data_IF_447424856687
#
_entry.id   IF_447424856687
#
_cell.length_a   1.000
_cell.length_b   1.000
_cell.length_c   1.000
_cell.angle_alpha   90.00
_cell.angle_beta   90.00
_cell.angle_gamma   90.00
#
_symmetry.space_group_name_H-M   'P 1'
#
loop_
_entity.id
_entity.type
_entity.pdbx_description
1 polymer ?
#
# COMPACT_ATOMS: atom_id res chain seq x y z
N UNK A 1 -4.98 -27.52 11.51
CA UNK A 1 -4.17 -27.11 10.36
C UNK A 1 -5.01 -28.15 9.39
N UNK A 2 -5.78 -27.43 8.81
CA UNK A 2 -6.94 -27.85 7.69
C UNK A 2 -6.07 -27.13 6.01
N UNK A 3 -5.32 -28.25 5.46
CA UNK A 3 -4.76 -28.51 4.57
C UNK A 3 -5.92 -28.46 3.12
N UNK A 4 -6.04 -27.16 2.53
CA UNK A 4 -6.91 -27.24 1.16
C UNK A 4 -6.28 -27.89 0.36
N UNK A 5 -6.80 -28.98 -0.57
CA UNK A 5 -6.48 -29.28 -1.60
C UNK A 5 -6.40 -28.66 -3.09
N UNK A 6 -5.37 -28.23 -3.13
CA UNK A 6 -4.74 -27.37 -4.47
C UNK A 6 -5.83 -27.47 -5.94
N UNK A 7 -6.19 -26.96 -6.52
CA UNK A 7 -7.49 -26.73 -7.49
C UNK A 7 -6.60 -27.56 -8.73
N UNK A 8 -5.44 -27.63 -8.55
CA UNK A 8 -4.37 -28.65 -9.74
C UNK A 8 -5.01 -30.52 -9.43
N UNK A 9 -5.29 -30.71 -8.55
CA UNK A 9 -5.55 -31.95 -8.03
C UNK A 9 -6.58 -32.60 -8.62
N UNK A 10 -7.82 -31.56 -8.63
CA UNK A 10 -9.50 -31.77 -9.11
C UNK A 10 -9.34 -32.21 -11.03
N UNK A 11 -8.18 -31.48 -11.39
CA UNK A 11 -8.41 -31.56 -12.55
C UNK A 11 -7.83 -33.06 -13.55
N UNK A 12 -6.72 -33.23 -12.49
CA UNK A 12 -6.23 -34.57 -12.90
C UNK A 12 -7.37 -35.77 -12.64
N UNK A 13 -8.07 -35.53 -11.35
CA UNK A 13 -9.17 -37.18 -11.15
C UNK A 13 -10.12 -36.80 -11.92
N UNK A 14 -10.60 -35.88 -12.85
CA UNK A 14 -11.39 -36.19 -13.94
C UNK A 14 -11.23 -36.25 -15.58
N UNK A 15 -9.86 -36.84 -15.79
CA UNK A 15 -9.46 -37.54 -17.03
C UNK A 15 -9.35 -38.91 -16.67
N UNK A 16 -8.95 -39.49 -15.56
CA UNK A 16 -9.21 -41.02 -15.17
C UNK A 16 -10.74 -42.11 -15.10
N UNK A 17 -11.83 -40.69 -14.63
CA UNK A 17 -13.00 -41.49 -14.69
C UNK A 17 -13.79 -41.65 -15.88
N UNK A 18 -12.73 -41.38 -17.05
CA UNK A 18 -13.83 -41.08 -18.44
C UNK A 18 -13.07 -42.87 -19.14
N UNK A 19 -12.40 -43.72 -18.50
CA UNK A 19 -11.84 -44.92 -19.38
C UNK A 19 -12.67 -46.43 -19.25
N UNK A 20 -13.37 -46.30 -18.22
CA UNK A 20 -13.73 -47.50 -17.38
C UNK A 20 -15.65 -47.66 -18.32
N UNK A 21 -16.03 -46.41 -18.84
CA UNK A 21 -17.23 -46.69 -19.68
C UNK A 21 -17.79 -46.91 -20.74
N UNK A 22 -17.44 -48.18 -21.12
CA UNK A 22 -17.39 -48.22 -22.77
C UNK A 22 -18.52 -48.32 -23.39
N UNK A 23 -18.26 -47.14 -24.26
CA UNK A 23 -20.13 -47.54 -25.35
C UNK A 23 -21.02 -45.86 -25.21
N UNK A 24 -21.19 -45.21 -25.65
CA UNK A 24 -21.66 -44.50 -26.62
C UNK A 24 -21.16 -42.67 -25.96
N UNK A 25 -20.30 -42.54 -26.23
CA UNK A 25 -20.28 -40.63 -26.14
C UNK A 25 -19.19 -40.46 -27.26
N UNK A 26 -19.39 -41.03 -28.61
CA UNK A 26 -18.25 -40.70 -29.51
C UNK A 26 -18.52 -38.80 -29.73
N UNK A 27 -17.00 -38.47 -28.99
CA UNK A 27 -17.03 -37.15 -28.97
C UNK A 27 -16.95 -36.27 -31.19
N UNK A 28 -17.82 -35.56 -31.02
CA UNK A 28 -17.55 -35.83 -32.72
C UNK A 28 -16.54 -34.39 -33.18
N UNK A 29 -15.92 -34.73 -34.29
CA UNK A 29 -15.06 -33.99 -34.42
C UNK A 29 -15.54 -32.33 -34.33
N UNK A 30 -16.66 -32.13 -34.35
CA UNK A 30 -17.45 -31.18 -34.11
C UNK A 30 -17.33 -30.44 -32.86
N UNK A 31 -17.78 -31.13 -32.17
CA UNK A 31 -18.11 -30.67 -30.60
C UNK A 31 -16.12 -30.37 -30.18
N UNK A 32 -15.51 -31.12 -30.82
CA UNK A 32 -13.75 -30.96 -30.21
C UNK A 32 -13.62 -29.85 -30.68
N UNK A 33 -13.39 -29.55 -31.93
CA UNK A 33 -12.97 -28.72 -33.06
C UNK A 33 -13.78 -26.93 -31.58
N UNK A 34 -14.87 -27.42 -31.71
CA UNK A 34 -15.78 -25.99 -31.40
C UNK A 34 -15.33 -25.64 -29.81
N UNK A 35 -15.21 -26.73 -29.28
CA UNK A 35 -14.61 -26.73 -27.62
C UNK A 35 -13.54 -25.95 -27.68
N UNK A 36 -12.29 -26.50 -28.22
CA UNK A 36 -11.01 -25.97 -28.49
C UNK A 36 -11.24 -24.21 -28.78
N UNK A 37 -11.84 -24.31 -29.80
CA UNK A 37 -12.34 -23.08 -30.29
C UNK A 37 -12.39 -22.00 -29.49
N UNK A 38 -13.77 -22.37 -28.51
CA UNK A 38 -14.31 -21.73 -27.10
C UNK A 38 -12.92 -21.61 -25.83
N UNK A 39 -12.08 -22.58 -25.78
CA UNK A 39 -10.78 -22.43 -24.77
C UNK A 39 -9.97 -21.33 -25.42
N UNK A 40 -9.66 -21.35 -26.72
CA UNK A 40 -8.54 -20.23 -27.41
C UNK A 40 -9.12 -18.93 -27.51
N UNK A 41 -10.86 -18.96 -27.49
CA UNK A 41 -11.12 -17.73 -27.36
C UNK A 41 -11.08 -16.87 -25.78
N UNK A 42 -11.49 -17.90 -24.77
CA UNK A 42 -11.42 -17.43 -23.42
C UNK A 42 -9.66 -17.78 -23.19
N UNK A 43 -9.09 -18.06 -23.87
CA UNK A 43 -7.41 -17.85 -23.46
C UNK A 43 -7.22 -16.37 -23.65
N UNK A 44 -7.84 -16.25 -25.18
CA UNK A 44 -6.86 -15.16 -25.51
C UNK A 44 -7.87 -13.35 -24.71
N UNK A 45 -9.04 -13.81 -24.57
CA UNK A 45 -9.73 -12.92 -23.58
C UNK A 45 -9.11 -12.89 -22.41
N UNK A 46 -8.56 -13.72 -21.48
CA UNK A 46 -7.98 -13.46 -20.31
C UNK A 46 -6.06 -12.67 -20.84
N UNK A 47 -5.88 -13.26 -21.84
CA UNK A 47 -4.31 -12.55 -22.50
C UNK A 47 -4.70 -11.00 -22.24
N UNK A 48 -5.66 -10.69 -23.02
CA UNK A 48 -5.85 -9.31 -23.28
C UNK A 48 -6.27 -8.63 -21.87
N UNK A 49 -7.13 -8.88 -20.86
CA UNK A 49 -7.40 -8.45 -19.65
C UNK A 49 -5.86 -8.28 -18.73
N UNK A 50 -5.31 -9.12 -18.64
CA UNK A 50 -3.74 -9.32 -17.99
C UNK A 50 -2.74 -8.10 -18.75
N UNK A 51 -3.02 -8.00 -20.46
CA UNK A 51 -1.87 -6.89 -20.91
C UNK A 51 -2.39 -5.57 -20.74
N UNK A 52 -4.14 -5.33 -20.39
CA UNK A 52 -4.36 -4.52 -19.94
C UNK A 52 -4.25 -4.09 -18.42
N UNK A 53 -4.27 -4.91 -17.87
CA UNK A 53 -3.94 -4.28 -16.44
C UNK A 53 -2.45 -4.31 -15.79
N UNK A 54 -1.38 -4.78 -16.70
CA UNK A 54 0.01 -4.66 -16.94
C UNK A 54 -0.16 -3.64 -17.78
N UNK A 55 -0.81 -3.23 -18.73
CA UNK A 55 -0.71 -1.47 -18.80
C UNK A 55 -0.79 -0.08 -17.81
N UNK A 56 -2.13 -0.87 -17.00
CA UNK A 56 -2.49 0.31 -16.42
C UNK A 56 -1.76 0.37 -14.68
N UNK A 57 -0.84 -1.04 -14.87
CA UNK A 57 0.12 -1.07 -13.59
C UNK A 57 1.49 0.11 -13.95
N UNK A 58 1.92 0.27 -15.54
CA UNK A 58 3.27 0.53 -15.73
C UNK A 58 2.32 2.16 -15.49
N UNK A 59 0.91 2.86 -16.27
CA UNK A 59 0.87 4.00 -15.90
C UNK A 59 1.09 4.61 -15.21
N UNK A 60 0.52 3.79 -13.79
CA UNK A 60 -0.14 4.28 -12.35
C UNK A 60 1.70 4.46 -11.75
N UNK A 61 2.42 3.26 -12.12
CA UNK A 61 3.83 3.76 -11.81
C UNK A 61 4.81 4.79 -12.45
N UNK A 62 4.35 4.79 -13.27
CA UNK A 62 5.04 6.03 -14.67
C UNK A 62 4.45 7.53 -14.01
N UNK A 63 3.18 7.67 -13.56
CA UNK A 63 2.75 8.56 -13.10
C UNK A 63 3.56 9.00 -11.66
N UNK A 64 3.34 8.04 -10.80
CA UNK A 64 3.75 7.79 -9.52
C UNK A 64 5.43 8.46 -9.56
N UNK A 65 6.35 7.68 -10.70
CA UNK A 65 7.58 8.51 -10.93
C UNK A 65 7.79 9.63 -11.36
N UNK A 66 6.50 10.18 -11.55
CA UNK A 66 6.89 11.89 -12.62
C UNK A 66 6.15 12.35 -11.36
N UNK A 67 5.23 12.22 -10.63
CA UNK A 67 4.82 13.05 -9.22
C UNK A 67 6.19 13.12 -8.73
N UNK A 68 6.86 11.70 -7.73
CA UNK A 68 8.42 11.93 -7.02
C UNK A 68 9.07 13.06 -7.87
N UNK A 69 9.36 13.01 -9.54
CA UNK A 69 10.37 13.64 -9.81
C UNK A 69 10.01 15.10 -9.38
N UNK A 70 8.89 15.71 -10.21
CA UNK A 70 8.32 16.80 -9.78
C UNK A 70 8.46 17.44 -8.21
N UNK A 71 8.40 16.12 -7.10
CA UNK A 71 8.54 16.81 -5.42
C UNK A 71 9.85 16.95 -5.77
N UNK A 72 10.96 15.76 -6.40
CA UNK A 72 12.03 16.17 -5.64
C UNK A 72 12.91 17.41 -6.60
N UNK A 73 12.05 17.97 -7.36
CA UNK A 73 12.26 19.71 -7.92
C UNK A 73 11.81 20.87 -6.94
N UNK A 74 10.66 20.21 -5.91
CA UNK A 74 10.39 20.95 -5.25
C UNK A 74 10.73 21.00 -3.35
N UNK A 75 11.67 19.80 -3.34
CA UNK A 75 11.94 19.84 -1.82
C UNK A 75 13.17 20.84 -2.06
N UNK A 76 14.28 20.97 -3.14
CA UNK A 76 15.36 21.63 -2.93
C UNK A 76 14.74 23.35 -2.65
N UNK A 77 13.47 23.46 -2.96
CA UNK A 77 13.01 24.68 -2.75
C UNK A 77 12.66 25.07 -1.53
N UNK A 78 12.26 24.04 -0.63
CA UNK A 78 11.22 24.02 0.73
C UNK A 78 11.77 23.15 1.97
N UNK A 79 12.88 23.75 1.97
CA UNK A 79 13.82 23.09 2.80
C UNK A 79 13.68 21.67 3.70
N UNK A 80 13.43 20.86 2.59
CA UNK A 80 14.43 19.30 2.82
C UNK A 80 12.76 18.77 3.43
N UNK A 81 11.72 19.11 3.44
CA UNK A 81 10.46 18.22 4.36
C UNK A 81 9.26 18.11 3.26
N UNK A 82 8.98 17.20 2.94
CA UNK A 82 8.00 16.61 2.14
C UNK A 82 6.94 16.27 2.75
N UNK A 83 5.31 16.76 2.86
CA UNK A 83 4.17 15.86 3.20
C UNK A 83 3.25 15.09 2.13
N UNK A 84 3.37 14.11 2.03
CA UNK A 84 2.53 13.09 1.24
C UNK A 84 1.25 12.76 2.13
N UNK A 85 0.04 14.02 1.69
CA UNK A 85 -1.05 13.30 2.39
C UNK A 85 -2.28 12.11 1.73
N UNK A 86 -2.94 11.96 2.91
CA UNK A 86 -3.70 10.42 2.41
C UNK A 86 -3.08 9.27 1.83
N UNK A 87 -2.04 8.36 2.54
CA UNK A 87 -1.36 7.29 2.23
C UNK A 87 -2.39 6.49 2.10
N UNK A 88 -3.45 6.42 3.14
CA UNK A 88 -4.34 5.06 3.63
C UNK A 88 -6.09 5.74 4.14
N UNK A 89 -6.72 5.24 3.80
CA UNK A 89 -7.75 5.25 4.37
C UNK A 89 -8.48 4.49 5.23
N UNK A 90 -9.17 4.74 6.16
CA UNK A 90 -9.34 3.32 7.32
C UNK A 90 -11.06 3.68 7.36
N UNK A 91 -11.70 2.77 7.87
CA UNK A 91 -12.69 1.87 7.82
C UNK A 91 -13.23 2.51 9.17
N UNK A 92 -14.64 3.22 9.66
CA UNK A 92 -14.77 3.29 10.71
C UNK A 92 -14.34 2.45 11.99
N UNK A 93 -13.75 3.53 12.95
CA UNK A 93 -12.80 2.42 13.90
C UNK A 93 -12.21 1.35 13.96
N UNK A 94 -11.86 1.46 12.53
CA UNK A 94 -10.40 0.87 11.87
C UNK A 94 -9.18 1.28 12.17
N UNK A 95 -8.13 0.23 12.33
CA UNK A 95 -6.43 0.62 11.87
C UNK A 95 -6.49 -0.66 11.18
N UNK A 96 -7.11 -1.43 10.41
CA UNK A 96 -6.77 -2.42 9.53
C UNK A 96 -6.33 -1.64 8.04
N UNK A 97 -5.37 -2.08 7.35
CA UNK A 97 -4.93 -1.66 5.80
C UNK A 97 -5.28 -2.27 4.49
N UNK A 98 -6.15 -1.84 3.97
CA UNK A 98 -6.61 -2.39 3.07
C UNK A 98 -5.63 -3.25 1.92
N UNK A 99 -6.19 -3.55 0.62
CA UNK A 99 -5.18 -4.41 -0.48
C UNK A 99 -4.55 -3.22 -1.21
N UNK A 100 -5.81 -2.27 -1.45
CA UNK A 100 -5.11 -0.76 -1.78
C UNK A 100 -4.13 -0.20 -1.76
N UNK A 101 -4.16 0.18 -0.03
CA UNK A 101 -3.30 0.93 0.52
C UNK A 101 -1.59 0.30 0.62
N UNK A 102 -1.80 -0.80 1.00
CA UNK A 102 -0.64 -1.74 1.06
C UNK A 102 0.30 -1.78 -0.28
N UNK A 103 -0.58 -1.87 -1.48
CA UNK A 103 -0.16 -2.00 -2.86
C UNK A 103 0.26 -0.36 -2.89
N UNK A 104 -0.32 1.02 -2.19
CA UNK A 104 0.66 2.48 -2.46
C UNK A 104 1.77 2.40 -1.25
N UNK A 105 1.93 1.46 -0.42
CA UNK A 105 2.64 1.64 0.75
C UNK A 105 4.09 0.77 0.53
N UNK A 106 3.93 0.07 -0.50
CA UNK A 106 4.78 -1.07 -0.81
C UNK A 106 5.44 -0.17 -1.86
N UNK A 107 5.03 0.91 -2.65
CA UNK A 107 5.80 1.47 -4.06
C UNK A 107 6.61 2.89 -3.15
N UNK A 108 5.86 3.35 -2.26
CA UNK A 108 6.54 4.48 -1.25
C UNK A 108 7.66 3.90 -0.85
N UNK A 109 7.72 2.76 -0.33
CA UNK A 109 8.83 2.04 0.54
C UNK A 109 9.83 1.81 -0.56
N UNK A 110 9.54 1.43 -1.93
CA UNK A 110 10.55 0.83 -3.39
C UNK A 110 11.34 1.96 -3.33
N UNK A 111 10.73 3.34 -3.50
CA UNK A 111 10.97 4.78 -3.64
C UNK A 111 11.66 5.25 -3.02
N UNK A 112 11.63 4.99 -1.79
CA UNK A 112 12.68 5.40 -0.26
C UNK A 112 13.94 4.95 0.14
N UNK A 113 13.65 3.19 -0.42
CA UNK A 113 14.57 2.55 0.26
C UNK A 113 15.88 2.93 -1.20
N UNK A 114 15.33 2.98 -2.29
CA UNK A 114 16.23 2.77 -3.46
C UNK A 114 16.87 4.53 -3.84
N UNK A 115 16.01 5.27 -2.87
CA UNK A 115 16.30 7.04 -3.66
C UNK A 115 16.89 7.57 -2.30
N UNK A 116 16.22 7.32 -1.11
CA UNK A 116 16.47 8.02 0.07
C UNK A 116 16.15 7.38 0.88
N UNK A 117 17.61 6.32 1.53
CA UNK A 117 17.54 5.74 2.00
C UNK A 117 18.15 6.52 3.89
N UNK A 118 18.11 7.80 3.93
CA UNK A 118 18.60 8.07 4.94
C UNK A 118 17.21 9.21 5.65
N UNK A 119 16.55 9.18 4.97
CA UNK A 119 15.07 10.22 5.57
C UNK A 119 14.57 9.51 6.77
N UNK A 120 14.40 10.40 7.22
CA UNK A 120 13.36 10.35 8.42
C UNK A 120 11.64 10.55 8.31
N UNK A 121 10.92 9.53 8.19
CA UNK A 121 9.46 9.67 8.00
C UNK A 121 8.80 9.62 9.25
N UNK A 122 7.95 11.20 9.65
CA UNK A 122 6.73 10.62 10.35
C UNK A 122 5.48 10.32 9.98
N UNK A 123 5.02 9.13 10.69
CA UNK A 123 3.33 8.84 9.99
C UNK A 123 2.78 9.46 10.79
N UNK A 124 1.69 10.19 10.85
CA UNK A 124 0.51 11.20 11.02
C UNK A 124 -0.80 10.46 11.21
N UNK A 125 -1.35 9.82 11.98
CA UNK A 125 -2.46 9.13 12.24
C UNK A 125 -3.80 9.94 12.45
N UNK A 126 -4.64 10.47 12.15
CA UNK A 126 -5.92 11.13 12.17
C UNK A 126 -7.35 10.16 12.50
N UNK A 127 -8.35 10.93 12.56
CA UNK A 127 -9.88 10.24 12.90
C UNK A 127 -10.58 11.58 12.58
N UNK A 128 -12.20 10.88 12.26
CA UNK A 128 -12.90 11.68 12.43
C UNK A 128 -13.25 12.20 13.77
N UNK A 129 -14.13 12.85 13.30
CA UNK A 129 -14.58 13.71 15.24
C UNK A 129 -15.30 13.22 16.25
N UNK A 130 -15.77 11.61 15.78
CA UNK A 130 -16.43 10.84 16.61
C UNK A 130 -15.81 10.05 17.50
N UNK A 131 -16.53 10.64 18.77
CA UNK A 131 -16.02 9.90 20.28
C UNK A 131 -15.08 10.89 20.72
N UNK A 132 -14.56 10.38 21.96
CA UNK A 132 -13.44 11.75 22.92
C UNK A 132 -12.25 11.98 22.02
N UNK A 133 -11.82 12.64 22.95
CA UNK A 133 -10.25 13.24 22.12
C UNK A 133 -9.15 11.74 22.56
N UNK A 134 -9.12 11.09 24.01
CA UNK A 134 -8.11 10.26 24.43
C UNK A 134 -8.04 8.96 23.21
N UNK A 135 -9.58 8.54 23.02
CA UNK A 135 -10.30 7.48 22.40
C UNK A 135 -9.40 7.91 20.73
N UNK A 136 -9.70 9.02 20.29
CA UNK A 136 -9.41 9.08 19.04
C UNK A 136 -7.49 9.30 18.72
N UNK A 137 -7.11 9.99 19.69
CA UNK A 137 -5.63 10.02 19.64
C UNK A 137 -4.84 8.34 19.49
N UNK A 138 -5.74 7.55 20.58
CA UNK A 138 -5.19 6.15 20.65
C UNK A 138 -5.87 5.19 19.05
N UNK A 139 -6.31 5.59 18.60
CA UNK A 139 -7.19 5.25 17.06
C UNK A 139 -6.11 5.60 15.85
N UNK A 140 -5.97 7.02 15.94
CA UNK A 140 -4.78 7.60 15.26
C UNK A 140 -3.38 7.57 15.64
N UNK A 141 -2.88 6.90 16.60
CA UNK A 141 -1.74 6.03 16.91
C UNK A 141 -1.54 4.61 16.27
N UNK A 142 -3.11 4.22 16.79
CA UNK A 142 -2.87 2.62 16.10
C UNK A 142 -2.95 2.72 14.75
N UNK A 143 -3.38 3.66 13.91
CA UNK A 143 -3.32 3.26 12.22
C UNK A 143 -1.86 4.03 11.92
N UNK A 144 -1.08 4.78 12.61
CA UNK A 144 0.06 5.43 12.19
C UNK A 144 1.19 4.33 12.42
N UNK A 145 0.41 3.37 13.58
CA UNK A 145 1.84 2.06 13.47
C UNK A 145 1.51 1.03 12.64
N UNK A 146 0.12 0.99 12.50
CA UNK A 146 0.07 -0.02 11.79
C UNK A 146 0.74 0.16 9.78
N UNK A 147 0.94 1.42 10.22
CA UNK A 147 0.80 1.90 8.62
C UNK A 147 3.00 1.99 8.78
N UNK A 148 3.23 2.02 9.86
CA UNK A 148 4.82 1.80 10.18
C UNK A 148 5.43 0.93 10.03
N UNK A 149 4.53 -0.37 10.72
CA UNK A 149 5.03 -1.95 10.42
C UNK A 149 5.05 -2.08 9.58
N UNK A 150 3.91 -2.18 8.75
CA UNK A 150 4.29 -2.34 6.93
C UNK A 150 5.49 -2.14 6.65
N UNK A 151 5.75 -0.53 6.64
CA UNK A 151 7.08 0.13 5.62
C UNK A 151 7.97 -1.17 6.36
N UNK A 152 8.11 -0.65 7.68
CA UNK A 152 9.31 -2.05 7.89
C UNK A 152 9.33 -3.28 7.54
N UNK A 153 8.07 -4.04 7.16
CA UNK A 153 7.95 -5.08 6.12
C UNK A 153 8.28 -5.02 4.81
N UNK A 154 8.37 -3.93 4.22
CA UNK A 154 8.58 -3.16 3.13
C UNK A 154 9.84 -2.78 2.89
N UNK A 155 10.89 -3.09 4.23
CA UNK A 155 12.18 -2.66 4.03
C UNK A 155 12.68 -1.44 4.54
N UNK A 156 12.10 -0.41 4.70
CA UNK A 156 12.31 0.72 5.40
C UNK A 156 12.85 0.28 7.05
N UNK A 157 13.74 1.03 7.55
CA UNK A 157 14.80 0.77 8.98
C UNK A 157 13.39 1.64 9.60
N UNK A 158 13.37 0.14 10.84
CA UNK A 158 12.46 1.33 12.12
C UNK A 158 12.94 2.28 12.34
N UNK A 159 14.27 3.07 12.89
CA UNK A 159 14.62 3.77 13.01
C UNK A 159 14.49 4.76 12.47
N UNK A 160 13.98 4.74 11.06
CA UNK A 160 13.79 6.35 10.13
C UNK A 160 12.20 6.61 10.25
N UNK A 161 11.61 5.79 11.05
CA UNK A 161 9.96 5.98 11.25
C UNK A 161 9.50 6.31 12.31
N UNK A 162 8.67 7.53 12.53
CA UNK A 162 7.74 8.23 13.92
C UNK A 162 6.64 8.20 13.78
N UNK A 163 5.86 7.53 14.48
CA UNK A 163 4.57 8.03 14.45
C UNK A 163 4.27 8.74 15.78
N UNK A 164 3.08 9.45 15.00
CA UNK A 164 2.11 10.68 15.74
C UNK A 164 1.12 10.37 15.74
N UNK A 165 0.04 11.34 16.52
CA UNK A 165 -1.48 10.89 16.53
C UNK A 165 -1.58 11.91 17.20
N UNK A 166 -2.35 12.68 15.69
CA UNK A 166 -3.18 14.30 15.98
C UNK A 166 -4.29 13.72 16.52
N UNK A 167 -5.33 12.77 16.58
CA UNK A 167 -6.49 12.27 16.27
C UNK A 167 -7.61 13.10 15.67
N UNK A 168 -8.56 13.67 16.81
CA UNK A 168 -9.76 14.74 16.10
C UNK A 168 -9.43 16.01 16.10
N UNK A 169 -8.20 16.25 15.95
CA UNK A 169 -7.81 17.97 15.92
C UNK A 169 -8.25 18.51 14.50
N UNK A 170 -8.99 19.57 15.32
CA UNK A 170 -9.75 19.88 14.03
C UNK A 170 -9.34 20.70 13.06
N UNK A 171 -7.97 21.52 13.39
CA UNK A 171 -6.97 22.24 12.68
C UNK A 171 -6.61 21.52 11.95
N UNK A 172 -6.28 20.23 11.60
CA UNK A 172 -5.78 18.66 11.18
C UNK A 172 -7.02 18.19 9.90
N UNK A 173 -8.13 18.34 10.34
CA UNK A 173 -8.90 17.67 9.46
C UNK A 173 -9.20 18.12 8.05
N UNK A 174 -9.09 17.26 6.96
CA UNK A 174 -9.40 17.47 6.03
C UNK A 174 -10.85 18.32 5.86
N UNK A 175 -12.00 17.57 6.06
CA UNK A 175 -13.53 18.47 6.16
C UNK A 175 -13.56 18.80 7.52
N UNK A 176 -13.80 19.77 8.13
CA UNK A 176 -13.89 20.26 9.61
C UNK A 176 -15.24 19.27 9.85
N UNK A 177 -15.50 18.77 11.33
CA UNK A 177 -16.84 18.25 11.65
C UNK A 177 -17.26 17.12 11.00
N UNK A 178 -16.66 16.66 9.73
CA UNK A 178 -17.44 15.51 8.68
C UNK A 178 -17.06 14.22 9.58
N UNK A 179 -18.06 13.37 9.86
CA UNK A 179 -18.08 12.11 10.31
C UNK A 179 -19.25 10.92 9.76
N UNK A 180 -19.19 9.91 10.32
CA UNK A 180 -19.62 8.51 9.66
C UNK A 180 -19.04 8.67 7.93
N UNK A 181 -20.27 8.29 6.79
CA UNK A 181 -19.78 8.03 5.86
C UNK A 181 -19.11 9.53 4.99
N UNK A 182 -19.46 10.57 5.40
CA UNK A 182 -18.37 12.34 5.02
C UNK A 182 -16.97 12.02 5.76
N UNK A 183 -16.92 11.56 6.84
CA UNK A 183 -15.83 11.26 7.89
C UNK A 183 -14.62 10.39 7.37
N UNK A 184 -14.93 9.82 6.09
CA UNK A 184 -13.58 9.01 5.78
C UNK A 184 -12.44 9.42 5.23
N UNK A 185 -12.37 10.58 4.49
CA UNK A 185 -11.32 12.04 4.41
C UNK A 185 -10.74 12.09 5.71
N UNK A 186 -11.27 12.11 6.86
CA UNK A 186 -10.33 12.66 7.82
C UNK A 186 -9.80 11.27 8.20
N UNK A 187 -10.89 9.93 8.63
CA UNK A 187 -9.74 8.76 8.66
C UNK A 187 -8.55 8.52 8.27
N UNK A 188 -7.81 8.97 8.40
CA UNK A 188 -6.50 8.75 7.50
C UNK A 188 -5.23 8.51 8.04
N UNK A 189 -3.95 8.49 7.47
CA UNK A 189 -2.54 8.35 7.73
C UNK A 189 -1.80 9.23 6.60
N UNK A 190 -1.19 9.94 7.18
CA UNK A 190 -0.13 11.11 5.84
C UNK A 190 1.20 10.48 6.51
N UNK A 191 2.09 10.50 5.43
CA UNK A 191 3.35 10.57 5.59
C UNK A 191 4.18 12.05 5.48
N UNK A 192 4.85 12.23 6.31
CA UNK A 192 6.16 13.68 6.62
C UNK A 192 7.55 13.07 5.97
N UNK A 193 8.15 13.35 5.19
CA UNK A 193 9.16 13.17 4.73
C UNK A 193 10.17 13.97 4.91
N UNK A 194 11.38 14.16 5.79
CA UNK A 194 12.07 14.67 6.16
C UNK A 194 13.36 14.40 5.85
N UNK A 195 14.06 15.16 4.29
CA UNK A 195 15.66 15.16 3.92
C UNK A 195 16.30 15.74 4.48
N UNK A 196 16.09 16.76 5.60
CA UNK A 196 17.07 17.03 6.40
C UNK A 196 17.93 16.47 7.79
N UNK A 197 16.72 15.88 8.23
CA UNK A 197 16.61 15.34 9.75
C UNK A 197 17.97 14.56 10.13
N UNK A 198 18.73 14.36 9.28
CA UNK A 198 20.01 14.06 9.60
C UNK A 198 21.55 14.38 9.56
N UNK A 199 21.19 15.62 9.08
CA UNK A 199 22.43 16.81 8.98
C UNK A 199 22.42 17.38 10.21
N UNK A 200 20.95 17.92 11.06
CA UNK A 200 20.99 18.32 12.23
C UNK A 200 21.54 17.36 13.62
N UNK A 201 21.73 16.01 13.36
CA UNK A 201 22.07 14.91 14.96
C UNK A 201 23.56 15.00 14.63
N UNK A 202 23.89 15.57 13.47
CA UNK A 202 26.04 15.11 13.61
C UNK A 202 26.64 16.23 13.62
N UNK A 203 25.84 17.26 14.33
CA UNK A 203 27.13 18.30 14.92
C UNK A 203 26.88 17.90 16.57
N UNK A 204 27.25 16.35 17.10
CA UNK A 204 27.71 17.17 18.18
C UNK A 204 28.61 17.88 18.47
N UNK A 205 28.67 18.73 19.77
CA UNK A 205 29.15 20.18 20.05
C UNK A 205 30.44 18.81 19.96
N UNK A 206 31.85 19.85 19.34
CA UNK A 206 32.64 19.66 20.10
C UNK A 206 33.51 19.86 21.39
N UNK A 207 33.52 19.43 22.47
CA UNK A 207 33.88 19.20 23.56
C UNK A 207 35.71 20.12 23.48
N UNK A 208 35.27 21.29 23.36
CA UNK A 208 36.52 22.23 23.44
C UNK A 208 37.38 21.91 24.85
N UNK A 209 38.53 20.84 24.35
CA UNK A 209 39.13 20.66 25.80
C UNK A 209 40.14 22.21 25.67
N UNK A 210 39.53 22.68 26.36
CA UNK A 210 40.21 24.00 27.47
C UNK A 210 41.60 23.88 28.16
N UNK A 211 42.54 23.81 27.19
CA UNK A 211 44.01 23.96 28.59
C UNK A 211 44.30 24.88 29.09
N UNK A 212 44.54 24.85 29.64
CA UNK A 212 44.55 26.43 30.89
C UNK A 212 45.31 25.96 32.06
#
# INVERSE_FOLDING_TARGET
MVRTPSRLALLAAAVGAFALGGCANYVTKQDFDSTVAQLRNQQQHQQQQLDQQQAQINQLSGEMKSALAKYNAEISQLQGRIRVDTVSHFAFNSATLDARDKQLLTQFAQVITAHHPDVLITVEGFTDPAGTVAYNHTLGLRRAKAVKDYLVEQGIPARELRTVSYGKARDRQVKPGAWGAQGEVNRRVSLVVDFAGRTADTAAPATGSGQG
#
